data_IF_814873407406
#
_entry.id   IF_814873407406
#
_cell.length_a   1.000
_cell.length_b   1.000
_cell.length_c   1.000
_cell.angle_alpha   90.00
_cell.angle_beta   90.00
_cell.angle_gamma   90.00
#
_symmetry.space_group_name_H-M   'P 1'
#
loop_
_entity.id
_entity.type
_entity.pdbx_description
1 polymer ?
#
# COMPACT_ATOMS: atom_id res chain seq x y z
N UNK A 1 -2.93 11.56 -8.34
CA UNK A 1 -3.08 10.31 -8.08
C UNK A 1 -2.10 9.00 -7.10
N UNK A 2 -1.04 9.13 -8.00
CA UNK A 2 -0.43 8.17 -7.39
C UNK A 2 0.39 8.24 -5.87
N UNK A 3 0.91 9.99 -5.75
CA UNK A 3 1.24 10.05 -4.27
C UNK A 3 -0.18 10.33 -3.36
N UNK A 4 -1.35 10.00 -3.72
CA UNK A 4 -2.14 10.47 -2.80
C UNK A 4 -2.50 8.53 -2.45
N UNK A 5 -2.70 7.28 -3.51
CA UNK A 5 -2.55 5.96 -3.00
C UNK A 5 -1.20 6.00 -1.79
N UNK A 6 -0.28 6.17 -2.62
CA UNK A 6 0.78 5.88 -1.53
C UNK A 6 0.87 6.43 0.13
N UNK A 7 0.07 7.61 -0.16
CA UNK A 7 -0.25 8.20 1.32
C UNK A 7 -1.22 7.50 2.43
N UNK A 8 -2.29 7.12 1.60
CA UNK A 8 -2.71 5.94 2.16
C UNK A 8 -2.30 4.63 2.35
N UNK A 9 -1.63 4.04 1.97
CA UNK A 9 -0.20 3.02 1.63
C UNK A 9 0.35 3.31 2.88
N UNK A 10 0.90 4.23 3.27
CA UNK A 10 2.16 4.42 4.32
C UNK A 10 1.28 4.53 5.94
N UNK A 11 0.20 4.35 6.12
CA UNK A 11 -0.28 4.62 7.25
C UNK A 11 -1.13 2.91 7.65
N UNK A 12 -1.09 2.17 6.38
CA UNK A 12 -1.54 0.92 7.08
C UNK A 12 0.06 -0.55 7.14
N UNK A 13 1.22 0.20 7.13
CA UNK A 13 2.63 -0.83 6.47
C UNK A 13 2.99 -0.66 8.58
N UNK A 14 2.45 0.51 9.14
CA UNK A 14 3.01 0.79 10.28
C UNK A 14 2.60 -0.54 11.39
N UNK A 15 1.86 -1.14 11.21
CA UNK A 15 0.86 -1.85 12.65
C UNK A 15 1.48 -3.32 12.99
N UNK A 16 1.78 -4.28 11.53
CA UNK A 16 1.82 -5.45 11.80
C UNK A 16 3.15 -6.29 11.61
N UNK A 17 3.99 -5.46 11.62
CA UNK A 17 5.42 -6.40 11.38
C UNK A 17 5.94 -7.43 12.60
N UNK A 18 4.58 -8.20 13.41
CA UNK A 18 5.73 -8.59 14.34
C UNK A 18 4.84 -9.93 14.37
N UNK A 19 4.41 -10.78 13.79
CA UNK A 19 3.87 -12.21 13.99
C UNK A 19 4.13 -13.35 12.91
N UNK A 20 5.69 -13.14 12.30
CA UNK A 20 6.06 -14.43 11.94
C UNK A 20 7.62 -15.06 12.74
N UNK A 21 7.27 -16.24 13.13
CA UNK A 21 8.13 -16.82 14.31
C UNK A 21 9.23 -17.71 13.19
N UNK A 22 10.50 -16.99 13.18
CA UNK A 22 10.96 -17.74 12.35
C UNK A 22 10.89 -18.92 12.11
N UNK A 23 10.67 -19.59 10.78
CA UNK A 23 10.59 -21.57 11.29
C UNK A 23 12.08 -22.01 11.57
N UNK A 24 11.45 -22.58 12.77
CA UNK A 24 11.85 -23.87 13.24
C UNK A 24 13.63 -24.17 13.53
N UNK A 25 14.18 -23.61 14.07
CA UNK A 25 15.26 -24.21 14.94
C UNK A 25 14.15 -25.34 15.93
N UNK A 26 13.92 -26.40 16.29
CA UNK A 26 13.56 -27.24 17.16
C UNK A 26 14.37 -26.81 18.43
N UNK A 27 14.02 -26.07 19.84
CA UNK A 27 15.00 -25.72 20.49
C UNK A 27 14.91 -27.54 21.36
N UNK A 28 16.09 -27.56 22.09
CA UNK A 28 16.40 -28.66 22.48
C UNK A 28 15.05 -28.77 23.91
N UNK A 29 14.49 -29.72 23.75
CA UNK A 29 13.33 -30.19 25.10
C UNK A 29 13.36 -29.34 26.24
N UNK A 30 14.41 -29.45 26.62
CA UNK A 30 14.68 -28.88 28.12
C UNK A 30 14.85 -27.41 27.97
N UNK A 31 15.10 -26.73 26.67
CA UNK A 31 14.72 -24.95 26.75
C UNK A 31 13.44 -24.93 26.13
N UNK A 32 12.93 -25.65 25.97
CA UNK A 32 10.84 -25.60 25.30
C UNK A 32 10.64 -25.47 26.86
N UNK A 33 11.04 -26.35 27.87
CA UNK A 33 10.61 -26.56 29.05
C UNK A 33 10.41 -25.72 29.61
N UNK A 34 12.12 -24.39 30.37
CA UNK A 34 11.99 -23.89 30.53
C UNK A 34 11.56 -22.67 30.02
N UNK A 35 11.43 -22.33 28.92
CA UNK A 35 10.50 -21.39 27.79
C UNK A 35 9.28 -21.18 28.58
N UNK A 36 8.73 -22.03 28.67
CA UNK A 36 7.28 -22.03 29.38
C UNK A 36 7.28 -21.26 30.54
N UNK A 37 8.14 -21.23 31.84
CA UNK A 37 8.01 -20.74 33.24
C UNK A 37 8.19 -19.14 32.74
N UNK A 38 9.16 -18.37 31.38
CA UNK A 38 9.88 -17.17 31.70
C UNK A 38 8.80 -16.18 31.71
N UNK A 39 7.23 -16.28 31.44
CA UNK A 39 6.14 -15.55 31.46
C UNK A 39 5.84 -15.40 33.64
N UNK A 40 5.49 -16.66 33.56
CA UNK A 40 4.80 -17.05 34.95
C UNK A 40 5.51 -17.38 36.02
N UNK A 41 6.79 -17.61 35.76
CA UNK A 41 7.65 -17.83 37.25
C UNK A 41 9.43 -17.59 36.70
N UNK A 42 9.50 -16.43 36.37
CA UNK A 42 11.11 -15.86 35.97
C UNK A 42 12.14 -16.68 36.50
N UNK A 43 12.24 -16.06 37.69
CA UNK A 43 13.53 -17.10 38.16
C UNK A 43 13.38 -18.32 38.38
N UNK A 44 12.22 -19.01 38.01
CA UNK A 44 12.64 -20.52 37.58
C UNK A 44 13.05 -21.03 36.45
N UNK A 45 12.56 -20.27 35.16
CA UNK A 45 13.13 -20.38 34.25
C UNK A 45 14.65 -19.83 34.32
N UNK A 46 15.03 -19.01 35.04
CA UNK A 46 16.38 -18.62 34.83
C UNK A 46 17.32 -19.49 35.51
N UNK A 47 16.67 -19.98 36.48
CA UNK A 47 17.61 -21.42 37.20
C UNK A 47 17.20 -22.58 36.10
N UNK A 48 16.45 -23.02 35.66
CA UNK A 48 16.39 -24.15 34.58
C UNK A 48 17.55 -23.81 33.81
N UNK A 49 17.97 -22.23 32.99
CA UNK A 49 19.00 -22.18 31.96
C UNK A 49 20.19 -22.07 32.30
N UNK A 50 20.44 -21.82 33.79
CA UNK A 50 21.51 -22.09 34.43
C UNK A 50 21.95 -22.94 34.82
N UNK A 51 20.81 -24.19 35.28
CA UNK A 51 21.39 -26.22 35.04
C UNK A 51 21.59 -26.24 34.25
N UNK A 52 21.10 -25.49 33.02
CA UNK A 52 21.56 -26.21 31.58
C UNK A 52 22.75 -26.09 31.12
N UNK A 53 23.51 -24.67 31.88
CA UNK A 53 24.32 -24.34 31.30
C UNK A 53 25.93 -24.93 32.35
N UNK A 54 25.20 -25.71 33.72
CA UNK A 54 26.40 -26.27 33.65
C UNK A 54 27.32 -27.32 33.14
N UNK A 55 28.45 -28.03 34.08
CA UNK A 55 29.40 -28.79 33.37
C UNK A 55 29.64 -28.54 32.08
N UNK A 56 29.87 -29.66 31.12
CA UNK A 56 30.05 -29.76 29.43
C UNK A 56 29.41 -28.55 28.62
N UNK A 57 27.95 -28.14 29.19
CA UNK A 57 27.26 -27.38 28.18
C UNK A 57 27.56 -25.75 28.50
N UNK A 58 28.95 -25.48 29.71
CA UNK A 58 29.13 -24.39 30.14
C UNK A 58 29.67 -23.19 28.97
N UNK A 59 30.41 -23.82 27.86
CA UNK A 59 30.43 -22.97 26.75
C UNK A 59 29.96 -23.69 25.30
N UNK A 60 28.71 -24.06 25.60
CA UNK A 60 28.17 -24.84 24.45
C UNK A 60 27.00 -23.17 23.91
N UNK A 61 27.83 -22.64 22.86
CA UNK A 61 27.32 -22.02 21.85
C UNK A 61 25.86 -21.93 21.38
N UNK A 62 25.64 -23.15 20.96
CA UNK A 62 24.49 -23.46 20.40
C UNK A 62 23.34 -23.39 21.59
N UNK A 63 23.15 -23.41 22.61
CA UNK A 63 22.38 -23.80 23.78
C UNK A 63 22.53 -22.14 24.24
N UNK A 64 23.48 -21.57 24.38
CA UNK A 64 23.80 -19.76 24.38
C UNK A 64 22.77 -19.16 23.89
N UNK A 65 22.68 -19.59 22.62
CA UNK A 65 22.03 -18.90 21.32
C UNK A 65 20.04 -19.23 21.80
N UNK A 66 20.03 -20.44 21.83
CA UNK A 66 18.93 -21.43 22.22
C UNK A 66 18.17 -20.55 23.27
N UNK A 67 18.93 -20.50 24.10
CA UNK A 67 17.75 -20.02 25.25
C UNK A 67 17.92 -18.00 25.31
N UNK A 68 18.72 -17.70 24.81
CA UNK A 68 18.63 -16.39 24.52
C UNK A 68 17.48 -15.51 22.96
N UNK A 69 17.24 -16.82 22.66
CA UNK A 69 16.38 -16.79 21.53
C UNK A 69 14.78 -17.22 22.20
N UNK A 70 15.06 -18.12 23.15
CA UNK A 70 14.01 -18.36 24.32
C UNK A 70 12.95 -17.27 24.88
N UNK A 71 13.98 -16.60 25.55
CA UNK A 71 14.12 -14.90 25.83
C UNK A 71 13.36 -13.81 25.22
N UNK A 72 13.93 -13.82 24.01
CA UNK A 72 13.68 -12.42 22.48
C UNK A 72 11.96 -12.95 22.60
N UNK A 73 11.65 -14.17 22.09
CA UNK A 73 10.41 -14.58 21.98
C UNK A 73 9.53 -14.27 22.70
N UNK A 74 9.41 -14.00 24.18
CA UNK A 74 8.81 -13.90 25.25
C UNK A 74 8.91 -12.53 25.78
N UNK A 75 10.12 -11.60 24.84
CA UNK A 75 9.83 -9.92 25.30
C UNK A 75 11.14 -9.84 25.87
N UNK A 76 11.44 -10.72 26.47
CA UNK A 76 12.89 -10.35 27.54
C UNK A 76 14.24 -9.86 26.74
N UNK A 77 14.20 -8.58 26.46
CA UNK A 77 15.15 -8.36 25.11
C UNK A 77 16.43 -7.77 26.07
N UNK A 78 16.52 -7.56 27.61
CA UNK A 78 17.77 -7.54 28.28
C UNK A 78 18.15 -9.30 28.71
N UNK A 79 17.27 -10.12 29.00
CA UNK A 79 18.02 -11.04 28.91
C UNK A 79 18.48 -11.91 27.66
N UNK A 80 17.89 -11.86 26.50
CA UNK A 80 18.22 -12.30 25.22
C UNK A 80 19.79 -11.41 24.95
N UNK A 81 19.99 -10.35 24.99
CA UNK A 81 20.87 -9.95 25.15
C UNK A 81 22.40 -9.96 25.58
N UNK A 82 22.27 -10.37 27.22
CA UNK A 82 22.89 -11.14 27.79
C UNK A 82 23.30 -12.52 27.19
N UNK A 83 22.56 -13.28 26.65
CA UNK A 83 22.62 -14.28 26.08
C UNK A 83 23.52 -14.62 25.17
N UNK A 84 23.12 -13.53 24.16
CA UNK A 84 23.76 -13.03 22.72
C UNK A 84 25.00 -13.09 23.08
N UNK A 85 25.26 -11.88 24.16
CA UNK A 85 26.56 -11.59 24.72
C UNK A 85 27.38 -12.92 24.89
N UNK A 86 27.08 -13.52 26.07
CA UNK A 86 27.90 -14.64 26.08
C UNK A 86 28.25 -15.71 25.11
N UNK A 87 27.34 -16.32 24.14
CA UNK A 87 27.73 -16.58 22.96
C UNK A 87 28.63 -15.89 22.22
N UNK A 88 29.16 -14.48 22.05
CA UNK A 88 29.74 -14.11 21.29
C UNK A 88 31.33 -14.15 22.01
N UNK A 89 31.26 -13.87 23.42
CA UNK A 89 32.25 -13.99 24.29
C UNK A 89 32.73 -15.54 24.21
N UNK A 90 32.11 -16.61 24.29
CA UNK A 90 32.71 -17.88 24.30
C UNK A 90 33.20 -18.41 23.03
N UNK A 91 32.38 -17.47 21.58
CA UNK A 91 33.07 -18.09 20.46
C UNK A 91 32.56 -16.73 19.18
N UNK A 92 33.54 -16.12 19.72
CA UNK A 92 33.54 -14.30 18.56
C UNK A 92 33.50 -14.91 17.10
N UNK A 93 33.69 -16.17 16.09
CA UNK A 93 32.98 -16.45 14.95
C UNK A 93 32.11 -16.90 15.11
N UNK A 94 30.70 -17.00 16.19
CA UNK A 94 29.52 -17.81 16.22
C UNK A 94 28.73 -16.46 14.95
N UNK A 95 28.31 -16.71 13.86
CA UNK A 95 27.32 -16.18 12.88
C UNK A 95 26.52 -15.78 13.97
N UNK A 96 24.97 -17.28 14.28
CA UNK A 96 24.20 -17.21 15.07
C UNK A 96 23.90 -16.20 16.11
N UNK A 97 24.82 -16.20 17.01
CA UNK A 97 25.78 -14.92 18.23
C UNK A 97 25.22 -13.60 17.48
N UNK A 98 25.75 -13.41 16.55
CA UNK A 98 25.74 -12.47 16.06
C UNK A 98 23.85 -11.76 15.49
N UNK A 99 23.57 -12.85 14.68
CA UNK A 99 22.18 -13.12 14.64
C UNK A 99 20.99 -12.66 15.69
N UNK A 100 21.35 -13.47 16.87
CA UNK A 100 20.46 -13.35 17.84
C UNK A 100 20.96 -11.51 18.74
N UNK A 101 22.13 -11.36 18.21
CA UNK A 101 22.33 -9.66 18.77
C UNK A 101 21.46 -8.76 17.68
N UNK A 102 21.45 -8.75 16.34
CA UNK A 102 20.96 -8.42 15.50
C UNK A 102 19.29 -8.24 15.65
N UNK A 103 18.64 -9.16 15.79
CA UNK A 103 17.39 -9.43 16.32
C UNK A 103 16.57 -8.93 17.61
N UNK A 104 17.85 -8.85 18.69
CA UNK A 104 17.89 -8.07 20.22
C UNK A 104 18.01 -6.36 19.72
N UNK A 105 18.66 -6.23 19.01
CA UNK A 105 19.24 -4.81 18.19
C UNK A 105 17.72 -4.09 17.94
N UNK A 106 17.27 -5.46 17.19
CA UNK A 106 16.00 -4.79 16.26
C UNK A 106 14.99 -4.30 17.26
N UNK A 107 14.25 -5.71 17.97
CA UNK A 107 13.65 -5.03 19.24
C UNK A 107 13.54 -3.72 19.89
N UNK A 108 15.02 -3.24 19.67
CA UNK A 108 15.21 -2.29 20.84
C UNK A 108 15.06 -1.00 19.39
N UNK A 109 14.74 -0.71 18.39
CA UNK A 109 14.74 -0.08 17.50
C UNK A 109 16.20 0.55 17.14
N UNK A 110 17.07 -0.10 17.61
CA UNK A 110 18.76 -0.30 17.01
C UNK A 110 18.88 -0.33 15.48
N UNK A 111 18.41 0.18 14.66
CA UNK A 111 18.53 -0.53 13.42
C UNK A 111 20.17 -0.22 12.74
N UNK A 112 20.86 0.79 13.26
CA UNK A 112 22.34 0.77 12.68
C UNK A 112 23.01 -0.69 13.63
N UNK A 113 22.92 -1.07 15.10
CA UNK A 113 23.28 -2.41 15.26
C UNK A 113 23.05 -3.57 14.96
N UNK A 114 21.62 -3.58 14.22
CA UNK A 114 21.00 -4.54 13.56
C UNK A 114 22.12 -4.81 12.82
N UNK A 115 21.96 -3.97 11.52
CA UNK A 115 22.64 -4.09 10.55
C UNK A 115 24.09 -4.19 10.56
N UNK A 116 24.81 -3.97 11.20
CA UNK A 116 26.06 -4.15 11.60
C UNK A 116 26.24 -5.93 11.96
N UNK A 117 25.20 -6.60 12.91
CA UNK A 117 25.01 -7.03 13.80
C UNK A 117 24.82 -8.49 12.73
N UNK A 118 23.75 -8.85 11.43
CA UNK A 118 23.52 -9.17 10.26
C UNK A 118 24.22 -9.07 9.29
N UNK A 119 24.96 -7.89 9.30
CA UNK A 119 26.54 -8.25 8.25
C UNK A 119 27.73 -9.01 8.50
N UNK A 120 27.92 -8.87 10.19
CA UNK A 120 29.00 -10.02 10.72
C UNK A 120 28.88 -11.36 10.75
N UNK A 121 27.00 -11.28 10.90
CA UNK A 121 27.16 -12.50 10.88
C UNK A 121 26.74 -13.21 9.17
N UNK A 122 26.74 -12.97 8.28
CA UNK A 122 27.06 -13.11 6.56
C UNK A 122 28.44 -12.91 6.53
N UNK A 123 29.51 -12.04 7.40
CA UNK A 123 31.05 -12.35 6.98
C UNK A 123 31.57 -13.88 7.45
N UNK A 124 30.97 -14.23 8.94
CA UNK A 124 30.88 -14.99 9.78
C UNK A 124 31.24 -16.51 8.89
N UNK A 125 29.76 -16.68 8.31
CA UNK A 125 28.90 -17.69 8.17
C UNK A 125 28.02 -16.88 6.23
N UNK A 126 28.83 -17.35 5.64
CA UNK A 126 28.29 -17.07 4.19
C UNK A 126 26.93 -17.28 3.81
N UNK A 127 26.61 -18.57 4.34
CA UNK A 127 25.15 -19.71 3.95
C UNK A 127 24.56 -19.50 5.32
N UNK A 128 24.67 -18.38 6.11
CA UNK A 128 23.90 -18.10 6.68
C UNK A 128 22.60 -17.13 6.69
N UNK A 129 21.36 -18.01 6.19
CA UNK A 129 20.32 -17.54 4.93
C UNK A 129 19.55 -16.55 5.79
N UNK A 130 19.58 -16.71 7.14
CA UNK A 130 18.24 -16.09 7.73
C UNK A 130 18.94 -14.53 8.26
N UNK A 131 20.53 -14.37 8.46
CA UNK A 131 21.26 -13.14 8.18
C UNK A 131 21.42 -12.03 6.83
N UNK A 132 20.62 -13.12 5.84
CA UNK A 132 20.60 -12.17 4.56
C UNK A 132 19.23 -11.66 4.44
N UNK A 133 18.53 -12.89 4.94
CA UNK A 133 16.97 -12.26 5.12
C UNK A 133 16.87 -11.29 5.82
N UNK A 134 17.09 -11.02 7.42
CA UNK A 134 17.07 -9.92 8.12
C UNK A 134 17.69 -8.74 7.81
N UNK A 135 18.90 -9.26 7.35
CA UNK A 135 19.25 -7.43 6.60
C UNK A 135 18.38 -6.57 5.37
N UNK A 136 17.77 -7.25 4.33
CA UNK A 136 17.43 -7.04 3.38
C UNK A 136 16.16 -6.31 3.88
N UNK A 137 15.68 -7.01 4.79
CA UNK A 137 14.44 -6.55 5.71
C UNK A 137 14.56 -5.53 6.26
N UNK A 138 15.52 -4.98 7.45
CA UNK A 138 16.10 -3.66 7.79
C UNK A 138 16.39 -2.92 6.33
N UNK A 139 16.83 -3.04 5.68
CA UNK A 139 17.31 -2.04 4.30
C UNK A 139 16.22 -1.80 3.49
N UNK A 140 14.97 -2.44 3.50
CA UNK A 140 13.81 -2.26 2.28
C UNK A 140 13.20 -1.21 2.47
N UNK A 141 13.22 -0.21 3.32
CA UNK A 141 12.53 1.27 3.45
C UNK A 141 13.76 2.18 3.04
N UNK A 142 14.94 1.65 4.07
CA UNK A 142 15.95 2.96 3.58
C UNK A 142 16.90 2.98 2.30
N UNK A 143 17.38 1.41 1.84
CA UNK A 143 18.04 1.29 0.74
C UNK A 143 17.30 0.22 0.13
N UNK A 144 16.19 0.56 -0.98
CA UNK A 144 15.53 -0.91 -1.55
C UNK A 144 16.45 -1.42 -2.31
N UNK A 145 17.71 -1.01 -3.01
CA UNK A 145 18.59 -1.69 -3.93
C UNK A 145 19.43 -2.41 -3.34
N UNK A 146 19.80 -2.08 -2.10
CA UNK A 146 20.54 -2.96 -1.26
C UNK A 146 19.82 -4.28 -0.78
N UNK A 147 18.85 -4.47 0.19
CA UNK A 147 18.07 -4.90 -0.13
C UNK A 147 17.40 -5.95 -0.88
N UNK A 148 17.62 -5.73 -2.38
CA UNK A 148 17.64 -6.19 -3.24
C UNK A 148 18.69 -7.33 -3.75
N UNK A 149 19.61 -6.54 -4.01
CA UNK A 149 20.74 -7.48 -4.12
C UNK A 149 21.13 -8.50 -3.09
N UNK A 150 20.90 -8.65 -1.48
CA UNK A 150 21.02 -9.14 -0.25
C UNK A 150 19.35 -10.27 -0.77
N UNK A 151 18.44 -10.17 -1.01
CA UNK A 151 17.69 -11.38 -1.62
C UNK A 151 17.78 -12.19 -2.45
N UNK A 152 18.42 -11.84 -3.74
CA UNK A 152 19.02 -11.88 -4.97
C UNK A 152 20.43 -13.26 -4.79
N UNK A 153 21.03 -12.46 -3.49
CA UNK A 153 21.83 -13.67 -3.04
C UNK A 153 21.70 -14.30 -2.48
N UNK A 154 20.33 -14.58 -1.75
CA UNK A 154 19.93 -15.26 -0.80
C UNK A 154 19.42 -16.60 -1.56
N UNK A 155 18.54 -15.98 -2.68
CA UNK A 155 17.99 -16.83 -3.42
C UNK A 155 18.81 -17.76 -4.20
N UNK A 156 19.96 -17.57 -4.85
CA UNK A 156 20.77 -18.27 -5.09
C UNK A 156 21.33 -19.33 -4.22
N UNK A 157 21.42 -18.91 -2.75
CA UNK A 157 21.78 -20.24 -1.96
C UNK A 157 20.68 -21.08 -1.65
N UNK A 158 19.43 -20.34 -1.64
CA UNK A 158 18.36 -20.97 -0.92
C UNK A 158 17.34 -20.79 -1.74
N UNK A 159 17.25 -21.41 -2.82
CA UNK A 159 15.97 -20.96 -4.32
C UNK A 159 14.94 -21.62 -4.19
N UNK A 160 14.44 -22.72 -2.84
CA UNK A 160 13.37 -23.45 -2.13
C UNK A 160 12.65 -22.50 -1.32
N UNK A 161 13.23 -21.34 -0.55
CA UNK A 161 12.82 -20.81 0.39
C UNK A 161 11.88 -19.35 -0.57
N UNK A 162 10.27 -20.30 -0.31
CA UNK A 162 9.55 -19.40 -0.41
C UNK A 162 9.35 -17.49 -0.29
N UNK A 163 10.16 -17.47 1.09
CA UNK A 163 9.89 -16.35 1.93
C UNK A 163 10.71 -15.18 1.02
N UNK A 164 11.94 -15.64 0.11
CA UNK A 164 12.15 -14.72 -0.55
C UNK A 164 11.35 -14.12 -1.83
N UNK A 165 10.53 -15.10 -2.52
CA UNK A 165 9.61 -14.14 -3.41
C UNK A 165 8.83 -13.29 -2.55
N UNK A 166 8.24 -13.56 -1.98
CA UNK A 166 7.12 -12.54 -1.18
C UNK A 166 7.94 -11.22 -0.79
N UNK A 167 9.54 -11.20 -0.28
CA UNK A 167 10.36 -9.82 0.19
C UNK A 167 10.49 -9.42 -0.98
N UNK A 168 11.16 -10.06 -1.67
CA UNK A 168 11.37 -9.77 -3.33
C UNK A 168 9.66 -8.57 -4.32
N UNK A 169 8.51 -9.32 -3.87
CA UNK A 169 7.62 -8.48 -4.48
C UNK A 169 7.42 -7.08 -3.60
N UNK A 170 7.70 -7.38 -1.99
CA UNK A 170 7.71 -5.67 -1.38
C UNK A 170 8.85 -5.05 -1.98
N UNK A 171 10.14 -5.45 -1.93
CA UNK A 171 11.00 -4.79 -2.05
C UNK A 171 10.80 -3.89 -3.88
N UNK A 172 10.49 -4.75 -5.00
CA UNK A 172 9.95 -4.11 -6.33
C UNK A 172 8.90 -3.07 -6.10
N UNK A 173 7.91 -4.00 -5.19
CA UNK A 173 6.92 -2.95 -4.69
C UNK A 173 7.16 -1.20 -4.40
N UNK A 174 8.24 -1.51 -3.56
CA UNK A 174 8.76 0.15 -2.67
C UNK A 174 9.86 0.74 -3.89
N UNK A 175 10.35 0.34 -4.97
CA UNK A 175 11.23 0.65 -5.96
C UNK A 175 10.11 0.99 -7.15
N UNK A 176 8.74 1.29 -7.35
CA UNK A 176 7.76 1.19 -7.80
C UNK A 176 8.05 0.25 -9.39
N UNK A 177 8.67 -0.79 -8.82
CA UNK A 177 8.74 -1.72 -10.58
C UNK A 177 7.69 -3.00 -10.27
N UNK A 178 6.29 -2.27 -9.88
CA UNK A 178 4.90 -2.78 -9.96
C UNK A 178 5.17 -4.32 -10.77
N UNK A 179 5.52 -4.30 -12.08
CA UNK A 179 5.70 -5.42 -13.10
C UNK A 179 6.52 -6.69 -12.46
N UNK A 180 7.60 -6.27 -11.65
CA UNK A 180 8.44 -7.71 -11.65
C UNK A 180 8.18 -7.57 -9.58
N UNK A 181 7.33 -7.04 -9.42
CA UNK A 181 6.47 -7.09 -7.77
C UNK A 181 5.37 -8.00 -8.16
N UNK A 182 4.51 -7.95 -9.28
CA UNK A 182 3.09 -8.79 -9.43
C UNK A 182 4.07 -10.32 -9.45
N UNK A 183 4.84 -10.22 -10.94
CA UNK A 183 5.58 -11.79 -11.11
C UNK A 183 6.26 -12.38 -9.97
N UNK A 184 6.70 -11.51 -9.03
CA UNK A 184 7.27 -12.03 -7.44
C UNK A 184 6.34 -12.79 -6.20
N UNK A 185 5.21 -11.76 -6.44
CA UNK A 185 3.91 -12.29 -5.75
C UNK A 185 3.38 -13.61 -6.30
N UNK A 186 3.06 -13.66 -7.71
CA UNK A 186 2.84 -14.34 -8.11
C UNK A 186 3.77 -16.12 -8.05
N UNK A 187 4.85 -15.78 -8.08
CA UNK A 187 5.63 -16.92 -7.80
C UNK A 187 5.55 -17.60 -5.76
N UNK A 188 5.36 -16.60 -5.24
CA UNK A 188 5.12 -16.79 -3.71
C UNK A 188 3.94 -17.27 -3.63
N UNK A 189 2.80 -16.77 -4.20
CA UNK A 189 0.97 -17.48 -4.00
C UNK A 189 1.15 -19.09 -4.38
N UNK A 190 1.78 -19.30 -5.33
CA UNK A 190 1.88 -21.06 -6.20
C UNK A 190 2.65 -21.84 -5.16
N UNK A 191 3.22 -21.26 -4.42
CA UNK A 191 3.75 -22.81 -2.93
C UNK A 191 4.04 -22.48 -1.51
N UNK A 192 3.52 -20.82 -1.66
CA UNK A 192 2.86 -20.32 0.13
C UNK A 192 1.87 -20.40 0.37
N UNK A 193 1.71 -20.37 1.57
CA UNK A 193 0.19 -20.41 2.15
C UNK A 193 -0.01 -19.03 2.22
N UNK A 194 -0.88 -18.55 1.59
CA UNK A 194 -0.93 -16.82 1.54
C UNK A 194 -2.20 -16.36 2.96
N UNK A 195 -1.88 -15.39 3.73
CA UNK A 195 -2.55 -14.63 4.57
C UNK A 195 -3.52 -13.59 3.74
N UNK A 196 -4.26 -13.06 4.71
CA UNK A 196 -5.47 -12.36 4.32
C UNK A 196 -4.25 -10.93 4.05
N UNK A 197 -3.16 -10.53 4.58
CA UNK A 197 -2.62 -9.79 4.60
C UNK A 197 -1.81 -10.14 3.28
N UNK A 198 -1.24 -10.54 2.95
CA UNK A 198 -0.48 -10.90 0.98
C UNK A 198 -1.68 -11.13 0.39
N UNK A 199 -2.71 -11.41 0.18
CA UNK A 199 -3.93 -11.27 -0.71
C UNK A 199 -4.41 -9.30 -0.66
N UNK A 200 -4.61 -9.17 0.21
CA UNK A 200 -4.89 -7.44 0.74
C UNK A 200 -3.51 -6.94 -0.37
N UNK A 201 -2.38 -7.41 -0.36
CA UNK A 201 -1.12 -6.16 -0.43
C UNK A 201 -0.92 -6.30 -2.00
N UNK A 202 -1.36 -8.14 -2.24
CA UNK A 202 -1.51 -8.45 -3.73
C UNK A 202 -2.73 -7.75 -4.30
N UNK A 203 -3.72 -7.28 -4.11
CA UNK A 203 -4.56 -7.03 -4.91
C UNK A 203 -4.04 -5.46 -4.79
N UNK A 204 -3.77 -4.76 -4.00
CA UNK A 204 -3.53 -3.31 -4.43
C UNK A 204 -2.66 -3.05 -5.44
N UNK A 205 -1.08 -4.23 -5.19
CA UNK A 205 -0.62 -4.34 -6.51
C UNK A 205 -1.03 -4.09 -7.50
N UNK A 206 -1.98 -5.23 -7.76
CA UNK A 206 -2.43 -5.33 -8.93
C UNK A 206 -3.77 -4.67 -9.25
N UNK A 207 -4.03 -3.73 -8.81
CA UNK A 207 -5.39 -2.31 -9.19
C UNK A 207 -4.23 -1.45 -9.57
N UNK A 208 -2.77 -1.02 -8.91
CA UNK A 208 -1.80 -0.32 -9.18
C UNK A 208 -1.52 -0.42 -10.48
N UNK A 209 -1.50 -1.79 -11.04
CA UNK A 209 -0.91 -1.79 -12.46
C UNK A 209 -2.09 -2.10 -13.63
N UNK A 210 -2.93 -1.47 -13.00
CA UNK A 210 -4.30 -1.80 -13.41
C UNK A 210 -5.41 -2.94 -14.28
N UNK A 211 -4.57 -4.28 -13.65
CA UNK A 211 -5.06 -5.29 -13.48
C UNK A 211 -6.18 -6.03 -12.66
N UNK A 212 -7.40 -4.83 -12.47
CA UNK A 212 -8.81 -4.91 -12.20
C UNK A 212 -8.94 -5.97 -11.95
N UNK A 213 -9.15 -7.13 -13.11
CA UNK A 213 -10.33 -8.13 -13.23
C UNK A 213 -8.95 -9.72 -11.89
N UNK A 214 -7.67 -9.71 -11.84
CA UNK A 214 -6.95 -10.17 -10.79
C UNK A 214 -7.08 -9.25 -9.45
N UNK A 215 -7.41 -8.23 -9.31
CA UNK A 215 -7.50 -7.34 -8.41
C UNK A 215 -8.12 -8.25 -7.59
N UNK A 216 -9.56 -7.92 -8.26
CA UNK A 216 -11.08 -8.36 -8.08
C UNK A 216 -11.11 -9.63 -7.24
N UNK A 217 -10.05 -10.97 -7.93
CA UNK A 217 -9.94 -11.93 -7.89
C UNK A 217 -9.28 -12.30 -6.41
N UNK A 218 -8.36 -11.38 -6.02
CA UNK A 218 -7.75 -11.53 -5.06
C UNK A 218 -8.11 -10.98 -4.13
N UNK A 219 -8.93 -9.79 -4.02
CA UNK A 219 -10.12 -9.48 -3.37
C UNK A 219 -11.11 -10.36 -2.54
N UNK A 220 -11.10 -10.85 -3.71
CA UNK A 220 -12.37 -12.18 -3.09
C UNK A 220 -12.19 -13.31 -1.93
N UNK A 221 -10.81 -13.57 -2.38
CA UNK A 221 -10.41 -14.60 -1.47
C UNK A 221 -9.25 -14.23 -0.37
N UNK A 222 -9.40 -12.70 -0.27
CA UNK A 222 -8.89 -11.92 1.34
C UNK A 222 -10.05 -11.64 1.83
N UNK A 223 -11.12 -11.51 1.18
CA UNK A 223 -12.32 -11.04 1.98
C UNK A 223 -13.25 -12.59 2.37
N UNK A 224 -13.14 -13.88 2.14
CA UNK A 224 -12.98 -14.93 2.49
C UNK A 224 -12.45 -15.17 3.99
N UNK A 225 -11.56 -14.94 4.30
CA UNK A 225 -10.27 -14.62 5.59
C UNK A 225 -10.84 -14.00 6.07
N UNK A 226 -11.16 -12.31 5.86
CA UNK A 226 -11.18 -11.13 6.86
C UNK A 226 -12.53 -10.87 6.08
N UNK A 227 -13.78 -11.22 6.33
CA UNK A 227 -14.78 -10.03 5.88
C UNK A 227 -15.17 -8.36 6.37
N UNK A 228 -14.35 -8.28 6.97
CA UNK A 228 -14.07 -6.44 7.73
C UNK A 228 -12.98 -5.96 7.28
N UNK A 229 -12.20 -6.82 6.64
CA UNK A 229 -10.94 -6.19 5.98
C UNK A 229 -11.56 -4.69 5.32
N UNK A 230 -11.54 -3.84 5.81
CA UNK A 230 -11.45 -2.52 4.91
C UNK A 230 -11.01 -1.94 3.69
N UNK A 231 -9.79 -2.06 3.63
CA UNK A 231 -8.82 -2.09 2.60
C UNK A 231 -9.54 -2.85 1.46
N UNK A 232 -9.87 -3.88 1.76
CA UNK A 232 -10.81 -5.20 0.59
C UNK A 232 -12.09 -4.96 0.00
N UNK A 233 -12.01 -3.95 1.18
CA UNK A 233 -13.77 -3.46 1.11
C UNK A 233 -13.74 -2.48 0.15
N UNK A 234 -12.34 -1.72 0.40
CA UNK A 234 -13.06 -0.22 -0.77
C UNK A 234 -12.24 -0.76 -2.08
N UNK A 235 -11.35 -1.84 -2.32
CA UNK A 235 -10.45 -2.57 -3.81
C UNK A 235 -11.75 -3.08 -4.60
N UNK A 236 -12.55 -3.61 -3.54
CA UNK A 236 -13.84 -4.34 -4.67
C UNK A 236 -14.50 -3.21 -5.03
N UNK A 237 -14.98 -1.84 -4.00
CA UNK A 237 -15.68 -1.29 -5.16
C UNK A 237 -15.25 -0.45 -6.13
N UNK A 238 -13.72 -0.11 -5.94
CA UNK A 238 -13.29 0.56 -6.94
C UNK A 238 -12.55 -0.45 -8.25
N UNK A 239 -12.27 -2.10 -7.96
CA UNK A 239 -12.44 -2.45 -9.07
C UNK A 239 -13.39 -3.05 -10.01
N UNK A 240 -14.69 -3.06 -9.18
CA UNK A 240 -15.86 -2.95 -10.12
C UNK A 240 -16.05 -1.93 -11.00
N UNK A 241 -16.43 -0.37 -10.39
CA UNK A 241 -16.05 1.04 -11.11
C UNK A 241 -14.88 0.82 -12.41
N UNK A 242 -13.87 0.53 -12.42
CA UNK A 242 -13.11 -0.04 -12.94
C UNK A 242 -13.10 -1.22 -14.35
N UNK A 243 -13.86 -2.04 -13.74
CA UNK A 243 -14.39 -3.30 -14.45
C UNK A 243 -15.84 -3.06 -15.11
N UNK A 244 -16.38 -1.68 -15.33
CA UNK A 244 -18.04 -1.38 -15.30
C UNK A 244 -18.80 -2.17 -14.96
N UNK A 245 -18.51 -3.05 -13.74
CA UNK A 245 -19.66 -3.85 -13.23
C UNK A 245 -20.29 -3.07 -12.07
N UNK A 246 -20.81 -2.23 -12.47
CA UNK A 246 -21.61 -1.00 -11.98
C UNK A 246 -22.44 -1.39 -10.51
N UNK A 247 -23.35 -2.61 -10.60
CA UNK A 247 -24.29 -3.07 -9.71
C UNK A 247 -23.47 -3.54 -8.63
N UNK A 248 -22.70 -4.60 -8.94
CA UNK A 248 -21.37 -5.45 -7.62
C UNK A 248 -20.96 -3.98 -7.26
N UNK A 249 -20.29 -3.09 -7.99
CA UNK A 249 -19.31 -1.58 -7.37
C UNK A 249 -20.40 -1.00 -6.20
N UNK A 250 -21.89 -0.62 -6.29
CA UNK A 250 -22.96 -0.52 -5.72
C UNK A 250 -23.63 -0.91 -4.33
N UNK A 251 -23.61 -2.26 -4.99
CA UNK A 251 -23.59 -3.47 -3.31
C UNK A 251 -22.22 -3.09 -2.66
N UNK A 252 -20.76 -3.38 -3.02
CA UNK A 252 -19.49 -3.02 -2.17
C UNK A 252 -19.66 -1.64 -1.88
N UNK A 253 -19.89 -1.08 -2.17
CA UNK A 253 -19.83 1.17 -1.66
C UNK A 253 -20.98 0.45 -0.42
N UNK A 254 -22.08 0.39 -0.70
CA UNK A 254 -23.13 -0.26 0.40
C UNK A 254 -22.34 -0.87 2.17
N UNK A 255 -21.55 -1.55 1.17
CA UNK A 255 -20.69 -2.65 2.40
C UNK A 255 -19.58 -1.60 3.05
N UNK A 256 -18.50 -1.19 2.12
CA UNK A 256 -17.83 -0.43 2.58
C UNK A 256 -18.08 0.82 3.35
N UNK A 257 -19.20 1.68 3.34
CA UNK A 257 -19.97 2.70 3.90
C UNK A 257 -20.63 2.31 4.68
N UNK A 258 -21.10 0.79 4.89
CA UNK A 258 -21.77 0.57 6.13
C UNK A 258 -21.32 1.28 7.46
N UNK A 259 -20.36 1.56 8.19
CA UNK A 259 -19.78 2.17 9.27
C UNK A 259 -19.54 3.67 8.70
N UNK A 260 -20.32 3.88 9.09
CA UNK A 260 -20.64 5.99 8.75
C UNK A 260 -19.57 7.07 9.41
N UNK A 261 -19.00 6.43 10.01
CA UNK A 261 -18.32 6.97 11.24
C UNK A 261 -16.62 6.59 11.68
N UNK A 262 -16.22 5.83 10.28
CA UNK A 262 -14.99 5.24 9.60
C UNK A 262 -14.35 6.35 9.30
N UNK A 263 -13.18 6.87 10.25
CA UNK A 263 -12.04 7.86 10.21
C UNK A 263 -10.93 7.14 8.85
N UNK A 264 -10.71 6.24 8.57
CA UNK A 264 -10.39 6.07 7.23
C UNK A 264 -11.02 6.33 6.01
N UNK A 265 -12.40 6.93 5.94
CA UNK A 265 -12.52 7.24 4.52
C UNK A 265 -11.98 8.62 4.28
N UNK A 266 -11.54 8.73 2.58
CA UNK A 266 -10.95 9.21 2.04
C UNK A 266 -11.60 10.17 0.70
N UNK A 267 -11.60 11.52 0.44
CA UNK A 267 -12.41 12.28 -0.63
C UNK A 267 -12.51 11.14 -1.91
N UNK A 268 -11.56 10.37 -2.30
CA UNK A 268 -11.38 9.08 -3.30
C UNK A 268 -12.54 8.39 -3.03
N UNK A 269 -12.95 8.09 -2.01
CA UNK A 269 -13.80 7.05 -2.03
C UNK A 269 -15.28 7.33 -2.46
N UNK A 270 -15.80 8.53 -1.74
CA UNK A 270 -16.67 9.39 -2.24
C UNK A 270 -16.84 9.41 -3.86
N UNK A 271 -15.54 10.03 -4.53
CA UNK A 271 -15.52 10.01 -5.92
C UNK A 271 -15.65 8.55 -6.57
N UNK A 272 -15.47 7.48 -5.93
CA UNK A 272 -15.36 6.63 -6.56
C UNK A 272 -17.32 6.20 -6.75
N UNK A 273 -17.51 6.41 -4.92
CA UNK A 273 -19.27 5.70 -5.25
C UNK A 273 -20.03 6.63 -6.00
N UNK A 274 -19.91 8.08 -5.87
CA UNK A 274 -20.09 9.11 -7.21
C UNK A 274 -20.36 8.64 -8.38
N UNK A 275 -19.65 8.05 -8.98
CA UNK A 275 -19.78 7.54 -10.31
C UNK A 275 -19.96 6.24 -10.38
N UNK A 276 -20.04 5.68 -9.40
CA UNK A 276 -21.03 4.35 -9.36
C UNK A 276 -22.70 4.63 -9.59
N UNK A 277 -22.58 5.68 -8.67
CA UNK A 277 -24.26 6.20 -9.11
C UNK A 277 -24.44 7.02 -10.11
N UNK A 278 -23.95 7.59 -10.53
CA UNK A 278 -24.12 8.23 -11.95
C UNK A 278 -24.39 6.96 -13.14
N UNK A 279 -23.30 6.45 -13.11
CA UNK A 279 -23.26 5.27 -13.80
C UNK A 279 -24.59 4.31 -13.74
N UNK A 280 -25.23 4.50 -12.73
CA UNK A 280 -26.47 3.72 -12.58
C UNK A 280 -27.42 5.04 -12.83
N UNK A 281 -27.48 6.13 -12.98
CA UNK A 281 -28.43 7.10 -13.38
C UNK A 281 -29.09 7.81 -11.97
N UNK A 282 -28.57 6.96 -10.97
CA UNK A 282 -28.72 7.78 -9.55
C UNK A 282 -27.94 9.58 -9.49
N UNK A 283 -28.55 10.49 -10.35
CA UNK A 283 -27.60 11.79 -10.71
C UNK A 283 -27.79 12.57 -9.39
N UNK A 284 -28.90 13.16 -8.44
CA UNK A 284 -29.03 13.12 -7.29
C UNK A 284 -27.97 13.14 -5.99
N UNK A 285 -27.89 11.74 -6.08
CA UNK A 285 -27.46 10.67 -4.96
C UNK A 285 -26.06 10.57 -5.57
N UNK A 286 -25.86 10.87 -6.60
CA UNK A 286 -24.12 11.03 -7.32
C UNK A 286 -23.36 12.81 -6.96
N UNK A 287 -23.76 13.52 -6.97
CA UNK A 287 -23.67 14.73 -6.81
C UNK A 287 -23.70 14.61 -5.33
N UNK A 288 -24.46 14.45 -4.50
CA UNK A 288 -24.27 13.93 -3.00
C UNK A 288 -23.03 13.65 -2.43
N UNK A 289 -22.57 12.82 -3.29
CA UNK A 289 -21.07 11.95 -2.78
C UNK A 289 -20.02 12.86 -3.05
N UNK A 290 -19.88 13.41 -4.76
CA UNK A 290 -18.94 14.13 -4.76
C UNK A 290 -18.83 15.76 -4.16
N UNK A 291 -20.45 15.66 -3.33
CA UNK A 291 -20.29 16.97 -2.22
C UNK A 291 -19.71 16.49 -1.35
N UNK A 292 -19.93 15.59 -0.55
CA UNK A 292 -18.95 15.13 0.49
C UNK A 292 -17.51 14.75 0.02
N UNK A 293 -17.06 14.54 -1.12
CA UNK A 293 -15.74 14.29 -1.00
C UNK A 293 -14.76 16.06 -1.38
N UNK A 294 -15.66 16.98 -1.81
CA UNK A 294 -15.06 18.38 -1.90
C UNK A 294 -14.84 18.77 -0.30
N UNK A 295 -16.12 18.35 0.38
CA UNK A 295 -16.19 18.96 1.63
C UNK A 295 -14.98 18.26 2.57
N UNK A 296 -14.21 16.81 2.51
CA UNK A 296 -13.24 16.40 3.04
C UNK A 296 -11.92 17.28 2.46
N UNK A 297 -11.90 17.44 0.62
CA UNK A 297 -10.29 18.25 0.75
C UNK A 297 -11.23 19.05 -0.83
N UNK A 298 -11.40 20.28 -0.16
CA UNK A 298 -12.06 21.75 -1.42
C UNK A 298 -10.89 21.91 -2.62
N UNK A 299 -9.91 21.03 -2.43
CA UNK A 299 -8.53 22.07 -3.42
C UNK A 299 -8.98 21.11 -4.68
N UNK A 300 -9.65 19.72 -4.45
CA UNK A 300 -10.19 18.61 -5.52
C UNK A 300 -10.67 19.43 -6.96
N UNK A 301 -10.49 20.32 -7.20
CA UNK A 301 -11.53 20.99 -7.91
C UNK A 301 -11.84 20.76 -9.41
N UNK A 302 -11.16 19.53 -9.96
CA UNK A 302 -11.74 18.63 -11.21
C UNK A 302 -12.92 17.52 -11.09
N UNK A 303 -13.21 17.23 -9.44
CA UNK A 303 -14.99 17.03 -8.81
C UNK A 303 -15.63 17.68 -9.07
N UNK A 304 -15.54 19.46 -9.64
CA UNK A 304 -16.41 19.95 -10.05
C UNK A 304 -16.58 19.56 -11.15
N UNK A 305 -15.60 19.15 -12.55
CA UNK A 305 -16.10 18.77 -13.89
C UNK A 305 -16.90 17.35 -13.68
N UNK A 306 -16.60 16.51 -12.69
CA UNK A 306 -17.66 15.82 -12.31
C UNK A 306 -18.90 15.78 -12.49
N UNK A 307 -19.03 16.48 -11.58
CA UNK A 307 -20.53 17.13 -11.35
C UNK A 307 -21.44 17.99 -12.47
N UNK A 308 -20.27 18.65 -13.32
CA UNK A 308 -20.85 19.32 -14.61
C UNK A 308 -21.27 17.95 -15.11
N UNK A 309 -20.65 16.78 -15.53
CA UNK A 309 -21.16 15.63 -16.39
C UNK A 309 -21.87 15.09 -15.77
N UNK A 310 -22.10 14.66 -14.60
CA UNK A 310 -23.87 14.54 -14.03
C UNK A 310 -24.69 15.44 -14.77
N UNK A 311 -24.41 16.46 -14.12
CA UNK A 311 -25.66 17.69 -14.68
C UNK A 311 -26.26 17.48 -16.24
N UNK A 312 -24.88 17.29 -16.55
CA UNK A 312 -25.32 17.35 -18.53
C UNK A 312 -25.90 16.25 -18.70
N UNK A 313 -25.63 14.64 -18.45
CA UNK A 313 -26.37 13.85 -18.70
C UNK A 313 -27.91 13.83 -17.98
N UNK A 314 -28.20 14.78 -16.99
CA UNK A 314 -29.58 15.03 -16.56
C UNK A 314 -30.49 16.05 -17.26
N UNK A 315 -29.41 16.84 -17.95
CA UNK A 315 -29.72 18.00 -18.86
C UNK A 315 -30.00 19.00 -18.14
N UNK A 316 -29.55 19.49 -16.81
CA UNK A 316 -29.73 20.40 -16.32
C UNK A 316 -28.36 21.37 -16.62
N UNK A 317 -28.53 21.82 -18.00
CA UNK A 317 -27.42 22.43 -18.31
C UNK A 317 -26.88 23.63 -17.06
N UNK A 318 -27.93 24.52 -17.04
CA UNK A 318 -27.86 25.95 -15.71
C UNK A 318 -26.58 25.31 -14.85
N UNK A 319 -26.94 24.10 -14.06
CA UNK A 319 -26.21 23.59 -13.28
C UNK A 319 -24.85 23.18 -13.65
N UNK A 320 -24.59 22.26 -14.40
CA UNK A 320 -23.84 21.94 -15.55
C UNK A 320 -22.60 22.93 -15.68
N UNK A 321 -23.31 23.96 -16.05
CA UNK A 321 -22.47 25.57 -16.50
C UNK A 321 -21.80 25.89 -15.38
N UNK A 322 -22.71 26.00 -14.34
CA UNK A 322 -22.43 26.65 -12.79
C UNK A 322 -21.05 25.52 -12.49
N UNK A 323 -21.11 24.37 -12.38
CA UNK A 323 -20.18 23.40 -11.89
C UNK A 323 -18.92 23.71 -12.97
N UNK A 324 -19.41 23.60 -13.90
CA UNK A 324 -17.87 24.05 -14.87
C UNK A 324 -16.98 25.37 -14.49
N UNK A 325 -17.71 26.71 -14.31
CA UNK A 325 -17.25 27.37 -13.97
C UNK A 325 -16.35 27.59 -12.53
N UNK A 326 -16.65 26.24 -11.91
CA UNK A 326 -16.45 26.23 -9.97
C UNK A 326 -14.80 25.28 -10.53
N UNK A 327 -14.88 24.84 -11.67
CA UNK A 327 -13.89 23.62 -12.27
C UNK A 327 -12.72 24.62 -12.45
N UNK A 328 -13.09 25.95 -13.71
CA UNK A 328 -12.06 26.53 -14.19
C UNK A 328 -11.72 27.86 -13.54
N UNK A 329 -12.58 28.27 -11.84
CA UNK A 329 -11.95 29.23 -11.50
C UNK A 329 -10.71 28.36 -10.00
N UNK A 330 -11.46 27.34 -10.14
CA UNK A 330 -10.17 26.61 -8.99
C UNK A 330 -9.02 26.07 -10.15
N UNK A 331 -8.50 25.89 -11.24
CA UNK A 331 -7.67 25.37 -12.25
C UNK A 331 -6.32 26.06 -11.44
N UNK A 332 -5.10 25.63 -11.18
CA UNK A 332 -3.85 26.21 -11.34
C UNK A 332 -3.07 26.55 -12.85
N UNK A 333 -3.60 27.17 -13.15
CA UNK A 333 -3.16 28.06 -14.81
C UNK A 333 -3.96 28.21 -15.84
N UNK A 334 -4.31 28.70 -17.21
CA UNK A 334 -5.27 29.08 -17.64
C UNK A 334 -5.67 27.70 -18.31
N UNK A 335 -7.18 28.23 -18.69
CA UNK A 335 -7.80 26.99 -19.14
C UNK A 335 -7.22 26.21 -20.84
N UNK A 336 -7.12 25.47 -20.79
CA UNK A 336 -6.75 24.57 -22.21
C UNK A 336 -7.98 25.05 -23.37
N UNK A 337 -7.51 24.46 -24.56
CA UNK A 337 -8.36 24.67 -25.44
C UNK A 337 -9.68 23.75 -25.59
N UNK A 338 -9.37 22.29 -25.07
CA UNK A 338 -10.38 21.32 -24.36
C UNK A 338 -11.23 22.21 -23.43
N UNK A 339 -10.51 22.93 -22.19
CA UNK A 339 -11.69 23.27 -21.53
C UNK A 339 -12.43 24.30 -21.81
N UNK A 340 -11.74 25.29 -22.61
CA UNK A 340 -12.55 26.13 -23.24
C UNK A 340 -14.02 25.54 -24.09
N UNK A 341 -13.66 24.65 -25.40
CA UNK A 341 -14.53 24.09 -25.71
C UNK A 341 -15.79 22.96 -24.97
N UNK A 342 -15.69 22.39 -24.47
CA UNK A 342 -16.41 21.60 -22.95
C UNK A 342 -17.74 22.85 -23.09
N UNK A 343 -16.57 23.84 -22.04
CA UNK A 343 -17.60 24.99 -21.55
C UNK A 343 -18.34 25.58 -22.60
N UNK A 344 -17.95 25.81 -23.37
CA UNK A 344 -18.81 26.61 -24.80
C UNK A 344 -19.81 25.56 -24.85
N UNK A 345 -19.62 24.15 -25.44
CA UNK A 345 -20.79 22.96 -25.62
C UNK A 345 -21.82 22.64 -24.76
N UNK A 346 -21.74 23.26 -23.54
CA UNK A 346 -22.48 23.40 -22.56
C UNK A 346 -23.66 24.40 -22.72
N UNK A 347 -23.04 25.98 -22.59
CA UNK A 347 -23.97 27.03 -22.98
C UNK A 347 -24.64 26.53 -24.87
N UNK A 348 -23.94 25.65 -25.47
CA UNK A 348 -24.77 25.95 -26.46
C UNK A 348 -25.65 24.60 -26.52
N UNK A 349 -25.60 23.70 -25.89
CA UNK A 349 -26.39 23.25 -25.17
C UNK A 349 -27.56 23.40 -24.62
N UNK A 350 -27.47 24.47 -23.92
CA UNK A 350 -28.43 25.18 -23.19
C UNK A 350 -29.27 26.12 -23.69
N UNK A 351 -28.58 26.82 -25.06
CA UNK A 351 -28.99 27.97 -25.81
C UNK A 351 -30.17 26.36 -26.79
N UNK A 352 -29.89 25.45 -27.06
CA UNK A 352 -30.68 24.51 -27.76
C UNK A 352 -31.46 23.82 -26.95
N UNK A 353 -31.44 24.15 -26.47
CA UNK A 353 -32.54 23.05 -25.15
C UNK A 353 -33.82 23.85 -25.30
N UNK A 354 -34.99 23.23 -25.49
CA UNK A 354 -36.31 23.79 -25.08
C UNK A 354 -36.71 24.07 -23.59
N UNK A 355 -36.06 23.44 -22.62
CA UNK A 355 -35.88 24.00 -21.33
C UNK A 355 -35.93 25.43 -21.30
N UNK A 356 -35.16 26.08 -22.08
CA UNK A 356 -33.82 27.14 -21.48
C UNK A 356 -34.43 28.66 -22.45
N UNK A 357 -35.61 28.24 -23.44
CA UNK A 357 -35.70 29.09 -25.31
C UNK A 357 -35.70 30.60 -24.29
N UNK A 358 -36.16 31.12 -23.30
CA UNK A 358 -36.26 32.13 -22.64
C UNK A 358 -35.06 32.43 -22.44
N UNK A 359 -34.12 31.93 -22.00
CA UNK A 359 -32.15 32.48 -21.88
C UNK A 359 -31.67 32.14 -23.51
N UNK A 360 -31.70 31.50 -24.47
CA UNK A 360 -31.56 31.18 -25.58
C UNK A 360 -30.03 32.59 -25.80
N UNK A 361 -30.65 33.75 -26.46
CA UNK A 361 -29.43 34.83 -26.77
C UNK A 361 -28.58 34.53 -25.64
N UNK A 362 -28.81 34.66 -24.25
CA UNK A 362 -27.57 34.59 -23.22
C UNK A 362 -26.64 33.33 -23.78
N UNK A 363 -26.96 32.44 -23.55
CA UNK A 363 -26.36 31.41 -23.62
C UNK A 363 -25.72 30.79 -24.96
N UNK A 364 -26.32 31.59 -26.06
CA UNK A 364 -25.63 31.99 -27.51
C UNK A 364 -24.51 32.75 -27.60
N UNK A 365 -24.28 33.88 -27.03
CA UNK A 365 -23.20 35.17 -27.02
C UNK A 365 -21.84 34.53 -25.67
N UNK A 366 -22.65 33.60 -24.87
CA UNK A 366 -21.83 33.05 -23.71
C UNK A 366 -20.76 31.98 -24.61
N UNK A 367 -21.43 30.99 -24.99
CA UNK A 367 -21.01 30.45 -26.28
C UNK A 367 -19.88 30.85 -27.46
N UNK A 368 -20.66 31.29 -28.21
CA UNK A 368 -19.68 31.98 -29.12
C UNK A 368 -18.50 32.64 -28.44
N UNK A 369 -18.42 33.41 -27.73
CA UNK A 369 -17.17 34.20 -26.92
C UNK A 369 -16.33 32.99 -26.11
N UNK A 370 -16.75 32.05 -25.95
CA UNK A 370 -16.20 31.11 -25.35
C UNK A 370 -15.37 29.85 -26.66
N UNK A 371 -16.05 29.69 -27.55
CA UNK A 371 -15.17 29.53 -28.63
C UNK A 371 -14.44 29.87 -29.64
N UNK A 372 -14.64 31.61 -29.59
CA UNK A 372 -13.97 33.03 -29.99
C UNK A 372 -12.25 32.44 -29.40
N UNK A 373 -12.56 32.61 -27.96
CA UNK A 373 -10.95 32.42 -26.90
C UNK A 373 -10.67 30.88 -27.35
N UNK A 374 -11.04 30.19 -27.36
CA UNK A 374 -10.78 28.63 -27.80
C UNK A 374 -9.66 28.99 -28.91
N UNK A 375 -10.48 29.68 -30.10
CA UNK A 375 -9.74 29.55 -31.61
C UNK A 375 -8.63 30.58 -31.48
N UNK A 376 -8.78 31.77 -31.27
CA UNK A 376 -7.42 32.83 -30.40
C UNK A 376 -6.43 31.48 -30.01
N UNK A 377 -6.39 30.56 -28.95
CA UNK A 377 -5.81 29.63 -28.34
C UNK A 377 -5.13 28.89 -29.48
N UNK A 378 -5.87 28.49 -30.21
CA UNK A 378 -5.53 27.39 -31.11
C UNK A 378 -4.38 28.49 -32.21
N UNK A 379 -5.23 29.14 -32.91
CA UNK A 379 -4.26 29.86 -33.97
C UNK A 379 -3.10 30.69 -33.27
N UNK A 380 -3.00 30.73 -31.74
CA UNK A 380 -1.32 30.67 -31.52
C UNK A 380 -0.91 29.79 -30.98
N UNK A 381 -1.40 28.80 -31.07
CA UNK A 381 0.03 27.59 -30.66
C UNK A 381 -0.35 27.14 -31.98
N UNK A 382 -0.33 27.12 -32.89
CA UNK A 382 -0.21 26.48 -34.96
C UNK A 382 0.86 27.69 -34.99
N UNK A 383 0.55 28.96 -34.26
CA UNK A 383 1.79 30.39 -35.23
C UNK A 383 3.16 30.26 -33.96
N UNK A 384 2.92 29.54 -33.02
CA UNK A 384 4.26 29.19 -32.21
C UNK A 384 5.11 27.78 -32.52
N UNK A 385 3.79 26.99 -33.15
CA UNK A 385 4.76 25.81 -33.77
C UNK A 385 5.24 25.61 -34.83
N UNK A 386 5.24 27.18 -35.67
CA UNK A 386 6.06 27.28 -36.86
C UNK A 386 7.22 27.91 -37.17
N UNK A 387 7.58 28.11 -35.40
CA UNK A 387 9.08 28.56 -35.22
C UNK A 387 10.47 28.29 -35.05
N UNK A 388 10.86 26.58 -35.21
CA UNK A 388 11.74 25.45 -34.99
C UNK A 388 11.74 24.58 -36.05
N UNK A 389 12.25 25.27 -37.02
CA UNK A 389 13.47 24.37 -37.75
C UNK A 389 13.45 25.38 -38.70
N UNK A 390 14.80 25.61 -38.23
CA UNK A 390 15.88 26.76 -39.31
C UNK A 390 17.07 26.40 -38.70
#
# INVERSE_FOLDING_TARGET
MKKLVLTVMSLCLAVTMWGQTSAGSEWSPQVKQAATMIKENPAKASEAFDELMKGKNKKNTSLLVEIGRAYLDQGKTAEAAEYAQRAKDVNSKCAVAYLLSGDVALKLNDVNKASSDYNQAIYLDENCSEAYFKYAQVYKGVDPQLSLDMLMRLQTKAPDDNRISKELADVYYTMGQYGKAKEAYESYLKVGTPTEQDYTRYAMLLYLNKDYAQSSDMVKKGLELAPENHVLKRLAMYDNLELKDYKEGLEAAATFFSNPGNPDYVYLDYVYFARLLEADKQYDEAVAQFDKALAMDKSHTEIYKDISDVYEKERDFPKAIEAYKNYLGGMKGDPDISDLFLYGRLNYYAATDSAYQDKQPLYLAEADTIFAQAGELLVDLLAGGVTHDG
#
